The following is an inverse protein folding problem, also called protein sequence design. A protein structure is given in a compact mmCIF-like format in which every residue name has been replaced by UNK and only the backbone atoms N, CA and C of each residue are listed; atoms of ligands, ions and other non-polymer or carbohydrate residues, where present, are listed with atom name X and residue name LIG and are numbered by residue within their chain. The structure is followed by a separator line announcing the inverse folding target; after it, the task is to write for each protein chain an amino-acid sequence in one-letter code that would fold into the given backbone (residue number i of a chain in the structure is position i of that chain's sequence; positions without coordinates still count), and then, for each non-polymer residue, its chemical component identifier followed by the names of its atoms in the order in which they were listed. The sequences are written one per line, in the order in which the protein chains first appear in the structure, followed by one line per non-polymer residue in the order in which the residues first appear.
data_IF_147983733239
#
_entry.id   IF_147983733239
#
_cell.length_a   1.000
_cell.length_b   1.000
_cell.length_c   1.000
_cell.angle_alpha   90.00
_cell.angle_beta   90.00
_cell.angle_gamma   90.00
#
_symmetry.space_group_name_H-M   'P 1'
#
loop_
_entity.id
_entity.type
_entity.pdbx_description
1 polymer ?
#
# COMPACT_ATOMS: atom_id res chain seq x y z
N UNK A 1 -0.51 2.32 36.17
CA UNK A 1 -0.64 3.72 35.24
C UNK A 1 -1.87 4.34 35.07
N UNK A 2 -1.88 5.99 35.13
CA UNK A 2 -2.80 5.86 34.77
C UNK A 2 -3.35 5.73 33.14
N UNK A 3 -4.95 5.92 33.14
CA UNK A 3 -5.26 5.77 31.34
C UNK A 3 -4.45 6.29 30.75
N UNK A 4 -4.15 7.62 30.73
CA UNK A 4 -3.68 8.53 30.03
C UNK A 4 -2.33 8.38 29.34
N UNK A 5 -1.66 7.48 30.16
CA UNK A 5 -0.36 6.94 29.62
C UNK A 5 -0.15 5.74 28.51
N UNK A 6 -1.46 5.25 28.22
CA UNK A 6 -1.98 4.06 27.38
C UNK A 6 -2.26 4.78 25.89
N UNK A 7 -3.42 5.87 26.48
CA UNK A 7 -3.51 6.32 25.01
C UNK A 7 -2.31 7.31 24.34
N UNK A 8 -1.86 7.92 25.22
CA UNK A 8 -0.62 8.55 24.33
C UNK A 8 0.49 7.38 23.38
N UNK A 9 0.46 5.88 24.23
CA UNK A 9 1.44 4.74 24.36
C UNK A 9 0.54 4.73 22.78
N UNK A 10 -0.95 4.51 22.36
CA UNK A 10 -1.68 4.06 21.16
C UNK A 10 -0.72 5.26 19.99
N UNK A 11 -1.03 6.25 20.60
CA UNK A 11 -0.63 7.60 19.22
C UNK A 11 0.78 7.88 19.13
N UNK A 12 1.79 7.22 19.87
CA UNK A 12 3.25 7.14 19.14
C UNK A 12 3.33 5.85 18.56
N UNK A 13 2.80 4.54 18.89
CA UNK A 13 2.93 3.66 18.08
C UNK A 13 2.37 3.77 16.74
N UNK A 14 1.33 4.53 16.71
CA UNK A 14 0.33 4.64 15.46
C UNK A 14 1.72 5.78 14.39
N UNK A 15 2.36 6.49 15.00
CA UNK A 15 2.96 7.47 14.38
C UNK A 15 4.76 6.49 14.21
N UNK A 16 4.87 6.07 14.52
CA UNK A 16 6.11 5.04 14.51
C UNK A 16 5.74 4.31 13.20
N UNK A 17 4.59 3.87 12.88
CA UNK A 17 4.39 3.05 11.80
C UNK A 17 4.01 3.94 10.50
N UNK A 18 3.61 5.26 11.02
CA UNK A 18 3.48 6.42 9.77
C UNK A 18 4.72 6.70 9.30
N UNK A 19 6.27 6.57 10.44
CA UNK A 19 7.18 7.18 9.96
C UNK A 19 8.16 6.18 8.93
N UNK A 20 7.27 4.78 9.48
CA UNK A 20 8.27 3.43 8.57
C UNK A 20 7.41 3.82 6.94
N UNK A 21 6.10 4.05 7.11
CA UNK A 21 5.20 4.58 5.57
C UNK A 21 5.80 5.47 5.07
N UNK A 22 6.01 7.02 5.50
CA UNK A 22 6.62 8.21 4.92
C UNK A 22 8.02 7.90 4.39
N UNK A 23 8.93 7.14 5.23
CA UNK A 23 10.10 6.64 4.50
C UNK A 23 10.23 5.64 3.88
N UNK A 24 8.97 4.67 3.50
CA UNK A 24 8.84 4.39 2.18
C UNK A 24 8.61 5.18 1.27
N UNK A 25 7.44 6.18 1.37
CA UNK A 25 6.97 7.36 0.17
C UNK A 25 7.93 7.73 0.03
N UNK A 26 9.20 8.88 0.78
CA UNK A 26 10.62 9.24 -0.18
C UNK A 26 11.43 8.37 -0.96
N UNK A 27 11.20 7.02 -0.50
CA UNK A 27 12.02 6.20 -1.07
C UNK A 27 11.59 5.65 -3.19
N UNK A 28 9.99 6.15 -3.07
CA UNK A 28 9.17 5.56 -4.27
C UNK A 28 9.87 6.35 -5.47
N UNK A 29 10.73 7.57 -5.39
CA UNK A 29 11.02 8.29 -6.80
C UNK A 29 12.20 7.53 -6.95
N UNK A 30 12.90 7.67 -5.66
CA UNK A 30 14.39 6.46 -6.08
C UNK A 30 14.26 4.80 -6.59
N UNK A 31 13.56 4.54 -6.06
CA UNK A 31 13.00 2.92 -6.78
C UNK A 31 12.58 3.31 -8.29
N UNK A 32 11.97 4.15 -8.70
CA UNK A 32 11.65 4.48 -9.84
C UNK A 32 12.77 5.07 -11.42
N UNK A 33 13.82 5.58 -10.04
CA UNK A 33 15.22 6.17 -11.44
C UNK A 33 15.91 5.62 -11.00
N UNK A 34 16.31 4.23 -10.67
CA UNK A 34 17.24 3.09 -10.89
C UNK A 34 17.85 3.35 -9.92
N UNK A 35 17.96 4.47 -9.03
CA UNK A 35 18.91 4.88 -7.81
C UNK A 35 18.59 4.14 -6.39
N UNK A 36 18.58 2.57 -6.73
CA UNK A 36 17.98 1.96 -5.78
C UNK A 36 19.49 1.36 -4.83
N UNK A 37 20.42 1.91 -5.54
CA UNK A 37 21.71 1.65 -4.44
C UNK A 37 22.14 2.56 -3.81
N UNK A 38 22.01 3.90 -3.92
CA UNK A 38 22.96 4.77 -3.41
C UNK A 38 22.79 4.99 -1.65
N UNK A 39 23.69 4.45 -1.21
CA UNK A 39 24.58 4.28 0.05
C UNK A 39 23.78 5.47 0.69
N UNK A 40 23.53 6.80 1.03
CA UNK A 40 23.39 7.60 1.37
C UNK A 40 21.81 7.50 1.76
N UNK A 41 21.23 7.44 0.59
CA UNK A 41 19.88 7.43 0.64
C UNK A 41 19.21 6.06 1.02
N UNK A 42 19.37 4.97 1.19
CA UNK A 42 19.16 3.97 1.60
C UNK A 42 19.64 3.91 3.19
N UNK A 43 20.54 4.21 3.58
CA UNK A 43 21.25 4.22 4.96
C UNK A 43 20.57 5.62 5.88
N UNK A 44 20.35 6.47 5.17
CA UNK A 44 19.76 8.03 5.76
C UNK A 44 18.18 7.66 6.30
N UNK A 45 17.33 7.18 5.24
CA UNK A 45 16.17 7.29 5.34
C UNK A 45 15.40 5.91 5.42
N UNK A 46 15.88 5.04 5.29
CA UNK A 46 15.12 3.17 5.29
C UNK A 46 15.75 2.72 6.47
N UNK A 47 17.03 2.65 6.36
CA UNK A 47 17.27 2.15 8.02
C UNK A 47 17.52 2.95 9.14
N UNK A 48 17.03 4.25 9.42
CA UNK A 48 17.23 4.88 10.31
C UNK A 48 15.60 5.05 10.64
N UNK A 49 14.74 4.97 9.95
CA UNK A 49 13.58 4.70 10.44
C UNK A 49 13.24 3.55 10.54
N UNK A 50 13.82 2.41 10.29
CA UNK A 50 13.40 1.07 10.98
C UNK A 50 14.34 0.66 11.81
N UNK A 51 15.58 1.17 12.54
CA UNK A 51 16.05 1.09 13.57
C UNK A 51 15.27 1.96 14.92
N UNK A 52 14.86 3.24 14.67
CA UNK A 52 13.87 3.86 14.98
C UNK A 52 12.76 3.30 15.37
N UNK A 53 11.91 2.53 15.00
CA UNK A 53 11.02 1.91 14.84
C UNK A 53 11.37 0.62 15.98
N UNK A 54 12.59 -0.11 15.50
CA UNK A 54 12.64 -1.26 16.26
C UNK A 54 12.77 -1.08 17.80
N UNK A 55 13.92 -0.05 17.79
CA UNK A 55 14.54 0.71 19.14
C UNK A 55 13.27 1.01 19.83
N UNK A 56 12.42 1.93 19.42
CA UNK A 56 11.32 2.16 20.45
C UNK A 56 10.57 0.95 20.44
N UNK A 57 10.02 0.13 19.77
CA UNK A 57 9.34 -1.15 20.41
C UNK A 57 9.46 -1.81 21.96
N UNK A 58 11.46 -1.92 21.25
CA UNK A 58 11.92 -2.82 22.18
C UNK A 58 12.21 -1.73 23.47
N UNK A 59 12.06 -0.74 23.48
CA UNK A 59 12.16 -0.02 24.75
C UNK A 59 10.87 0.24 25.70
N UNK A 60 9.80 0.19 24.74
CA UNK A 60 8.19 -0.22 24.88
C UNK A 60 7.83 -1.39 25.49
N UNK A 61 8.66 -2.59 25.03
CA UNK A 61 7.83 -3.76 25.62
C UNK A 61 8.96 -4.30 26.49
N UNK A 62 10.48 -3.52 26.94
CA UNK A 62 11.65 -3.96 27.87
C UNK A 62 10.88 -3.15 29.27
N UNK A 63 9.94 -2.31 29.20
CA UNK A 63 9.27 -1.28 30.27
C UNK A 63 7.83 -2.11 30.56
N UNK A 64 7.38 -3.18 30.16
CA UNK A 64 6.18 -3.89 30.32
C UNK A 64 6.02 -4.97 31.66
N UNK A 65 6.75 -5.02 32.23
CA UNK A 65 7.48 -6.34 33.34
C UNK A 65 7.06 -5.59 34.52
N UNK A 66 8.16 -4.20 34.79
CA UNK A 66 7.96 -3.41 35.77
C UNK A 66 6.05 -2.84 36.55
N UNK A 67 5.45 -2.91 35.35
CA UNK A 67 3.78 -2.33 35.27
C UNK A 67 2.81 -3.66 35.83
N UNK A 68 3.27 -4.81 36.14
CA UNK A 68 2.33 -5.96 35.34
C UNK A 68 2.90 -6.81 37.03
N UNK A 69 2.14 -8.13 37.34
CA UNK A 69 2.46 -8.89 38.42
C UNK A 69 3.05 -10.01 37.55
N UNK A 70 3.73 -11.25 38.12
CA UNK A 70 4.35 -12.51 38.12
C UNK A 70 3.52 -13.14 36.96
N UNK A 71 2.20 -13.15 36.83
CA UNK A 71 1.55 -13.80 35.81
C UNK A 71 2.01 -13.09 34.48
N UNK A 72 1.90 -11.45 34.41
CA UNK A 72 2.40 -10.69 33.18
C UNK A 72 3.70 -10.80 32.94
N UNK A 73 4.23 -10.75 34.13
CA UNK A 73 6.00 -11.27 33.69
C UNK A 73 6.13 -12.71 32.98
N UNK A 74 5.54 -13.50 33.40
CA UNK A 74 5.41 -14.74 32.62
C UNK A 74 4.69 -15.11 30.90
N UNK A 75 3.78 -14.22 30.84
CA UNK A 75 3.13 -13.69 29.72
C UNK A 75 4.43 -12.88 28.60
N UNK A 76 5.38 -12.21 29.45
CA UNK A 76 5.87 -11.14 28.94
C UNK A 76 7.33 -12.08 28.09
N UNK A 77 7.59 -13.22 29.12
CA UNK A 77 8.58 -13.83 28.46
C UNK A 77 8.54 -14.81 27.28
N UNK A 78 6.88 -15.31 27.55
CA UNK A 78 7.01 -15.95 26.65
C UNK A 78 6.46 -15.42 25.14
N UNK A 79 6.13 -14.06 25.26
CA UNK A 79 5.95 -13.08 24.36
C UNK A 79 7.37 -12.90 23.73
N UNK A 80 8.47 -12.81 24.45
CA UNK A 80 10.16 -12.52 24.32
C UNK A 80 10.60 -13.92 23.76
N UNK A 81 10.16 -15.17 23.89
CA UNK A 81 10.48 -16.35 23.36
C UNK A 81 10.12 -16.61 22.12
N UNK A 82 8.91 -16.13 21.81
CA UNK A 82 8.31 -15.82 20.41
C UNK A 82 9.25 -15.33 19.63
N UNK A 83 9.43 -13.66 19.66
CA UNK A 83 9.79 -12.88 19.17
C UNK A 83 11.27 -13.23 19.03
N UNK A 84 11.92 -14.00 19.91
CA UNK A 84 13.56 -14.00 19.33
C UNK A 84 13.41 -15.36 18.91
N UNK A 85 12.65 -16.60 18.29
CA UNK A 85 12.19 -17.27 17.38
C UNK A 85 11.85 -16.40 16.19
N UNK A 86 10.63 -15.52 15.58
CA UNK A 86 10.96 -15.05 14.61
C UNK A 86 11.81 -14.36 14.47
N UNK A 87 12.68 -13.54 14.89
CA UNK A 87 14.08 -13.13 14.50
C UNK A 87 14.95 -14.15 14.24
N UNK A 88 15.14 -15.44 14.66
CA UNK A 88 15.79 -16.79 13.99
C UNK A 88 15.39 -16.67 13.15
N UNK A 89 14.23 -17.09 12.85
CA UNK A 89 13.62 -17.30 11.62
C UNK A 89 13.90 -16.65 10.65
N UNK A 90 13.68 -15.48 10.41
CA UNK A 90 13.89 -14.34 9.87
C UNK A 90 15.50 -14.91 9.26
N UNK A 91 16.04 -14.78 10.11
CA UNK A 91 17.62 -14.77 9.81
C UNK A 91 18.16 -16.36 8.80
N UNK A 92 17.09 -17.42 8.74
CA UNK A 92 17.19 -18.20 7.68
C UNK A 92 17.24 -17.91 6.44
N UNK A 93 18.11 -18.10 5.34
CA UNK A 93 17.81 -18.21 4.17
C UNK A 93 17.14 -18.48 3.52
N UNK A 94 16.65 -17.35 2.87
CA UNK A 94 14.89 -17.93 1.80
C UNK A 94 15.08 -19.11 0.78
N UNK A 95 14.29 -19.85 1.15
CA UNK A 95 14.00 -20.46 -0.10
C UNK A 95 13.12 -19.85 -1.62
N UNK A 96 13.16 -20.64 -2.32
CA UNK A 96 12.63 -19.95 -3.63
C UNK A 96 10.98 -19.87 -3.85
N UNK A 97 10.21 -19.67 -2.91
CA UNK A 97 8.98 -19.08 -2.14
C UNK A 97 8.89 -17.91 -1.89
N UNK A 98 9.93 -17.19 -1.13
CA UNK A 98 10.38 -15.83 -0.89
C UNK A 98 10.99 -14.74 -1.65
N UNK A 99 10.84 -15.65 -2.74
CA UNK A 99 10.76 -14.33 -4.07
C UNK A 99 10.11 -13.15 -4.01
N UNK A 100 10.52 -12.09 -3.87
CA UNK A 100 9.80 -11.23 -3.84
C UNK A 100 8.73 -10.70 -5.02
N UNK A 101 7.55 -10.74 -4.70
CA UNK A 101 6.06 -11.05 -5.67
C UNK A 101 6.46 -9.46 -6.20
N UNK A 102 6.27 -9.41 -7.56
CA UNK A 102 7.07 -8.68 -8.76
C UNK A 102 6.46 -7.43 -8.66
N UNK A 103 5.67 -6.60 -7.74
CA UNK A 103 5.04 -5.92 -7.59
C UNK A 103 5.30 -4.41 -6.70
N UNK A 104 5.62 -3.09 -7.22
CA UNK A 104 5.92 -2.21 -6.18
C UNK A 104 4.83 -1.82 -5.27
N UNK A 105 4.80 -2.65 -4.39
CA UNK A 105 4.05 -2.15 -3.20
C UNK A 105 4.87 -1.51 -2.20
N UNK A 106 4.02 -0.41 -1.44
CA UNK A 106 4.93 0.63 -0.52
C UNK A 106 5.56 -0.09 0.47
N UNK A 107 5.65 -1.23 1.03
CA UNK A 107 6.39 -2.24 2.17
C UNK A 107 7.74 -2.82 1.00
N UNK A 108 7.52 -2.63 0.02
CA UNK A 108 8.02 -3.37 -1.34
C UNK A 108 9.48 -2.74 -1.47
N UNK A 109 9.00 -1.41 -1.95
CA UNK A 109 9.89 -0.42 -1.89
C UNK A 109 10.80 -0.26 -0.16
N UNK A 110 10.59 -0.63 0.67
CA UNK A 110 11.23 -0.38 1.76
C UNK A 110 12.67 -1.59 1.60
N UNK A 111 11.95 -2.66 1.35
CA UNK A 111 12.86 -3.75 1.19
C UNK A 111 13.93 -4.09 -0.16
N UNK A 112 13.44 -3.17 -1.09
CA UNK A 112 14.45 -3.39 -2.41
C UNK A 112 15.57 -2.91 -2.17
N UNK A 113 16.09 -2.28 -1.57
CA UNK A 113 17.61 -1.87 -1.33
C UNK A 113 18.12 -2.81 -1.00
N UNK A 114 17.76 -3.19 0.15
CA UNK A 114 18.39 -4.21 1.17
C UNK A 114 18.26 -5.61 0.29
N UNK A 115 17.22 -5.99 -0.60
CA UNK A 115 17.53 -7.14 -1.21
C UNK A 115 18.93 -7.10 -2.17
N UNK A 116 18.93 -5.64 -2.69
CA UNK A 116 19.72 -5.33 -3.69
C UNK A 116 21.22 -5.29 -3.66
N UNK A 117 21.48 -5.40 -2.36
CA UNK A 117 22.58 -5.34 -1.30
C UNK A 117 22.96 -6.96 -1.05
N UNK A 118 22.12 -7.94 -1.23
CA UNK A 118 22.07 -8.93 -0.75
C UNK A 118 21.82 -9.34 0.70
N UNK A 119 21.01 -8.32 1.57
CA UNK A 119 20.78 -8.74 2.57
C UNK A 119 19.04 -9.05 2.70
N UNK A 120 18.93 -10.59 2.21
CA UNK A 120 17.77 -11.21 2.29
C UNK A 120 16.95 -11.20 3.59
N UNK A 121 17.24 -11.20 4.61
CA UNK A 121 16.88 -11.52 5.89
C UNK A 121 16.35 -9.97 6.39
N UNK A 122 16.99 -8.71 6.09
CA UNK A 122 16.47 -7.25 6.50
C UNK A 122 14.88 -7.07 6.04
N UNK A 123 14.26 -7.65 4.68
CA UNK A 123 13.00 -7.59 4.44
C UNK A 123 12.21 -8.09 5.19
N UNK A 124 12.53 -9.49 5.96
CA UNK A 124 11.75 -10.37 6.55
C UNK A 124 11.62 -9.77 8.27
N UNK A 125 12.94 -9.32 8.48
CA UNK A 125 12.94 -8.24 9.56
C UNK A 125 12.05 -6.98 9.51
N UNK A 126 11.99 -6.22 9.02
CA UNK A 126 11.41 -5.07 8.34
C UNK A 126 9.80 -5.81 8.56
N UNK A 127 9.60 -6.54 7.87
CA UNK A 127 7.87 -7.56 7.96
C UNK A 127 7.36 -7.94 9.31
N UNK A 128 8.58 -8.13 10.58
CA UNK A 128 8.22 -8.90 11.28
C UNK A 128 8.09 -7.82 12.35
N UNK A 129 8.34 -6.76 12.35
CA UNK A 129 8.66 -5.67 13.05
C UNK A 129 7.16 -4.58 12.82
N UNK A 130 6.59 -5.31 11.56
CA UNK A 130 5.14 -4.63 11.59
C UNK A 130 4.34 -5.49 12.35
N UNK A 131 4.57 -6.78 12.16
CA UNK A 131 3.74 -7.88 13.31
C UNK A 131 4.11 -7.13 15.03
N UNK A 132 4.99 -7.21 15.23
CA UNK A 132 5.44 -6.62 16.72
C UNK A 132 4.73 -5.45 17.22
N UNK A 133 4.70 -4.04 16.13
CA UNK A 133 4.16 -2.94 16.11
C UNK A 133 2.47 -3.15 16.33
N UNK A 134 2.07 -4.22 15.42
CA UNK A 134 0.53 -4.61 15.59
C UNK A 134 0.29 -5.11 16.97
N UNK A 135 0.85 -6.38 17.59
CA UNK A 135 0.30 -6.71 18.60
C UNK A 135 0.94 -5.64 19.64
N UNK A 136 2.05 -4.54 19.52
CA UNK A 136 2.16 -3.62 20.85
C UNK A 136 0.82 -2.58 20.85
N UNK A 137 0.68 -2.45 19.89
CA UNK A 137 -0.94 -1.42 19.48
C UNK A 137 -2.13 -1.95 20.26
N UNK A 138 -2.50 -3.17 19.83
CA UNK A 138 -2.96 -4.23 20.46
C UNK A 138 -3.04 -4.20 22.51
N UNK A 139 -1.97 -4.34 22.35
CA UNK A 139 -1.33 -3.93 24.13
C UNK A 139 -1.74 -3.00 24.76
N UNK A 140 -1.09 -2.24 23.99
CA UNK A 140 -1.69 -0.68 24.58
C UNK A 140 -3.15 -0.52 24.91
N UNK A 141 -4.03 -0.69 23.64
CA UNK A 141 -5.70 -0.18 23.47
C UNK A 141 -5.69 -1.37 24.71
N UNK A 142 -5.48 -2.05 24.57
CA UNK A 142 -6.53 -3.91 25.90
C UNK A 142 -6.15 -2.96 26.86
N UNK A 143 -4.95 -2.57 27.72
CA UNK A 143 -4.10 -2.14 28.69
C UNK A 143 -5.00 -0.71 29.25
N UNK A 144 -5.24 -0.14 28.33
CA UNK A 144 -6.27 1.24 28.28
C UNK A 144 -7.43 0.70 28.88
N UNK A 145 -8.22 0.20 28.11
CA UNK A 145 -9.81 -0.35 28.24
C UNK A 145 -9.47 -1.56 29.40
N UNK A 146 -8.34 -2.39 29.86
CA UNK A 146 -8.45 -2.73 30.70
C UNK A 146 -7.20 -2.84 31.88
N UNK A 147 -6.46 -3.53 31.33
CA UNK A 147 -4.97 -3.52 32.34
C UNK A 147 -3.68 -4.20 31.32
N UNK A 148 -2.77 -4.06 31.90
CA UNK A 148 -1.53 -4.58 31.26
C UNK A 148 -1.31 -5.78 30.99
N UNK A 149 -2.22 -7.14 31.96
CA UNK A 149 -2.05 -8.31 31.42
C UNK A 149 -3.02 -8.53 30.39
N UNK A 150 -4.21 -8.30 30.03
CA UNK A 150 -4.95 -8.30 28.98
C UNK A 150 -4.29 -7.57 27.66
N UNK A 151 -3.37 -6.90 28.12
CA UNK A 151 -2.27 -6.17 26.96
C UNK A 151 -1.62 -7.35 26.42
N UNK A 152 -1.21 -7.49 27.29
CA UNK A 152 0.15 -8.90 26.90
C UNK A 152 -0.57 -9.94 26.38
N UNK A 153 -1.95 -10.38 26.87
CA UNK A 153 -2.18 -11.49 26.37
C UNK A 153 -3.16 -11.15 24.34
N UNK A 154 -3.27 -10.03 24.33
CA UNK A 154 -3.60 -9.61 23.08
C UNK A 154 -2.45 -9.34 22.70
N UNK A 155 -1.32 -8.87 22.41
CA UNK A 155 0.11 -9.38 21.87
C UNK A 155 0.19 -10.65 21.91
N UNK A 156 -0.04 -11.56 23.13
CA UNK A 156 0.41 -12.78 22.94
C UNK A 156 -0.11 -13.93 21.72
N UNK A 157 -1.39 -13.99 21.72
CA UNK A 157 -2.48 -14.23 20.65
C UNK A 157 -1.99 -13.72 19.33
N UNK A 158 -1.67 -12.30 19.51
CA UNK A 158 -1.93 -11.66 18.22
C UNK A 158 -0.58 -12.65 17.53
N UNK A 159 0.72 -12.51 18.19
CA UNK A 159 1.63 -12.75 17.54
C UNK A 159 1.90 -14.20 17.49
N UNK A 160 1.30 -15.08 18.44
CA UNK A 160 1.29 -16.35 18.29
C UNK A 160 0.10 -17.23 17.19
N UNK A 161 -1.09 -15.97 16.65
CA UNK A 161 -1.62 -16.92 15.86
C UNK A 161 -0.82 -17.36 14.85
N UNK A 162 -0.83 -18.61 14.07
CA UNK A 162 -0.50 -19.48 13.25
C UNK A 162 -0.02 -18.17 11.95
N UNK A 163 -1.32 -17.94 11.24
CA UNK A 163 -0.68 -17.06 9.84
C UNK A 163 -0.30 -15.94 10.50
N UNK A 164 -0.01 -15.07 11.54
CA UNK A 164 0.67 -13.48 11.73
C UNK A 164 1.91 -14.56 11.96
N UNK A 165 2.37 -15.50 12.49
CA UNK A 165 3.63 -16.25 12.97
C UNK A 165 4.12 -16.87 11.37
N UNK A 166 3.93 -17.17 10.56
CA UNK A 166 4.47 -17.61 9.32
C UNK A 166 4.22 -16.44 8.75
N UNK A 167 3.59 -15.62 8.19
CA UNK A 167 3.72 -14.63 7.59
C UNK A 167 4.86 -13.57 8.32
N UNK A 168 5.65 -13.60 9.98
CA UNK A 168 6.03 -12.54 10.39
C UNK A 168 7.82 -13.21 9.77
N UNK A 169 7.69 -14.34 8.97
CA UNK A 169 9.50 -14.04 8.59
C UNK A 169 9.43 -14.52 7.27
N UNK A 170 8.69 -13.63 6.05
CA UNK A 170 8.51 -13.74 5.17
C UNK A 170 8.49 -12.77 4.77
N UNK A 171 8.69 -12.16 3.76
CA UNK A 171 8.91 -10.75 2.83
C UNK A 171 7.98 -10.49 1.99
N UNK A 172 6.59 -10.24 2.89
CA UNK A 172 5.39 -10.04 2.62
C UNK A 172 4.97 -8.30 2.55
N UNK A 173 3.77 -8.02 2.33
CA UNK A 173 3.04 -6.39 2.63
C UNK A 173 2.17 -6.93 3.48
N UNK A 174 1.77 -8.03 3.94
CA UNK A 174 0.61 -8.27 4.22
C UNK A 174 0.44 -7.87 6.14
N UNK A 175 1.20 -7.72 6.77
CA UNK A 175 1.76 -7.56 8.30
C UNK A 175 1.59 -5.83 8.28
N UNK A 176 2.40 -5.63 6.92
CA UNK A 176 2.12 -3.80 7.20
C UNK A 176 0.72 -3.24 6.73
N UNK A 177 -0.28 -3.56 6.01
CA UNK A 177 -1.17 -3.46 5.95
C UNK A 177 -2.06 -3.87 7.01
N UNK A 178 -2.17 -4.82 7.69
CA UNK A 178 -2.52 -5.20 9.20
C UNK A 178 -2.47 -4.21 10.38
N UNK A 179 -1.16 -3.81 10.33
CA UNK A 179 -0.60 -2.77 11.45
C UNK A 179 -1.79 -1.52 10.70
N UNK A 180 -1.28 -1.19 9.75
CA UNK A 180 -2.24 0.59 9.29
C UNK A 180 -3.60 -0.05 9.42
N UNK A 181 -4.26 -0.57 9.03
CA UNK A 181 -6.09 -1.13 9.44
C UNK A 181 -5.73 -1.12 11.21
N UNK A 182 -5.55 -1.58 11.64
CA UNK A 182 -5.30 -1.72 13.01
C UNK A 182 -5.37 -0.03 13.97
N UNK A 183 -4.23 0.70 13.01
CA UNK A 183 -3.84 1.90 13.43
C UNK A 183 -4.64 2.63 13.36
N UNK A 184 -5.26 2.95 12.45
CA UNK A 184 -6.36 3.38 11.29
C UNK A 184 -7.13 3.56 12.26
N UNK A 185 -7.95 2.13 12.51
CA UNK A 185 -9.02 1.83 13.34
C UNK A 185 -9.28 2.36 14.95
N UNK A 186 -8.37 1.93 15.73
CA UNK A 186 -7.95 2.31 17.05
C UNK A 186 -7.59 4.03 17.01
N UNK A 187 -7.37 4.71 16.16
CA UNK A 187 -7.37 5.88 16.22
C UNK A 187 -8.87 6.45 15.76
N UNK A 188 -9.82 6.20 15.18
CA UNK A 188 -10.97 6.14 15.04
C UNK A 188 -11.55 5.96 16.46
N UNK A 189 -11.45 5.17 17.11
CA UNK A 189 -11.74 5.00 18.08
C UNK A 189 -11.79 6.06 19.29
N UNK A 190 -10.49 6.34 19.96
CA UNK A 190 -9.83 7.17 20.61
C UNK A 190 -10.35 8.73 19.94
N UNK A 191 -10.61 9.22 18.78
CA UNK A 191 -11.77 10.01 18.41
C UNK A 191 -13.11 10.58 18.96
N UNK A 192 -13.40 9.21 18.77
CA UNK A 192 -14.71 8.72 19.26
C UNK A 192 -15.03 8.80 20.28
N UNK A 193 -13.90 9.47 21.36
CA UNK A 193 -13.93 9.10 22.93
C UNK A 193 -13.96 10.45 23.08
N UNK A 194 -12.82 11.19 22.37
CA UNK A 194 -13.12 12.86 22.89
C UNK A 194 -12.93 13.15 21.25
N UNK A 195 -13.91 13.89 20.83
CA UNK A 195 -13.91 14.64 19.38
C UNK A 195 -13.42 15.84 19.07
N UNK A 196 -13.04 16.43 20.22
CA UNK A 196 -12.15 17.56 20.16
C UNK A 196 -10.60 17.15 19.28
N UNK A 197 -10.00 16.04 19.76
CA UNK A 197 -9.23 15.65 19.77
C UNK A 197 -8.75 15.31 18.04
N UNK A 198 -8.60 16.23 17.06
CA UNK A 198 -8.35 15.90 15.70
C UNK A 198 -6.98 15.00 15.53
N UNK A 199 -6.24 15.38 16.41
CA UNK A 199 -4.32 14.50 15.94
C UNK A 199 -5.23 13.00 15.96
N UNK A 200 -6.54 12.30 16.45
CA UNK A 200 -6.58 11.14 16.08
C UNK A 200 -6.60 11.00 14.72
N UNK A 201 -7.60 12.00 14.37
CA UNK A 201 -8.34 11.75 12.70
C UNK A 201 -7.24 11.99 11.65
N UNK A 202 -6.05 12.86 12.26
CA UNK A 202 -4.92 12.89 10.99
C UNK A 202 -4.03 11.83 11.11
N UNK A 203 -4.20 10.80 11.96
CA UNK A 203 -3.34 9.68 12.23
C UNK A 203 -4.33 8.48 11.69
N UNK A 204 -5.46 8.71 11.80
CA UNK A 204 -6.17 7.56 11.31
C UNK A 204 -6.53 7.90 9.79
N UNK A 205 -6.53 8.71 9.10
CA UNK A 205 -6.25 8.79 8.01
C UNK A 205 -4.77 8.64 6.89
N UNK A 206 -3.96 9.05 7.73
CA UNK A 206 -2.40 9.00 7.36
C UNK A 206 -2.04 7.25 7.37
N UNK A 207 -3.02 6.60 8.36
CA UNK A 207 -2.56 5.36 8.24
C UNK A 207 -3.65 4.50 7.19
N UNK A 208 -4.67 5.28 7.62
CA UNK A 208 -5.66 4.66 6.42
C UNK A 208 -5.13 4.84 5.15
N UNK A 209 -4.22 5.69 4.36
CA UNK A 209 -3.67 6.18 3.33
C UNK A 209 -2.57 5.35 3.00
N UNK A 210 -1.64 5.08 3.84
CA UNK A 210 -0.59 3.80 3.58
C UNK A 210 -1.57 2.50 3.45
N UNK A 211 -2.43 1.88 4.22
CA UNK A 211 -3.07 0.76 4.30
C UNK A 211 -3.29 0.52 2.47
N UNK A 212 -4.48 1.85 1.74
CA UNK A 212 -4.29 1.96 0.25
C UNK A 212 -2.78 1.70 -0.24
N UNK A 213 -2.16 2.06 0.59
CA UNK A 213 -0.90 1.94 -0.90
C UNK A 213 0.37 0.47 -0.21
N UNK A 214 -0.42 0.01 0.04
CA UNK A 214 0.12 -1.67 0.36
C UNK A 214 -0.74 -2.35 -0.61
N UNK A 215 -1.53 -1.99 -1.59
CA UNK A 215 -2.23 -2.80 -2.37
C UNK A 215 -3.67 -2.99 -2.20
N UNK A 216 -4.58 -3.29 -3.11
CA UNK A 216 -5.84 -3.76 -3.30
C UNK A 216 -6.39 -3.72 -1.76
N UNK A 217 -6.59 -4.94 -0.92
CA UNK A 217 -6.94 -5.03 -0.18
C UNK A 217 -6.92 -3.73 0.86
N UNK A 218 -6.16 -2.93 0.74
CA UNK A 218 -5.86 -1.71 1.56
C UNK A 218 -7.12 -0.80 1.14
N UNK A 219 -7.49 -0.70 -0.17
CA UNK A 219 -8.54 0.26 -0.83
C UNK A 219 -9.80 -0.21 -0.32
N UNK A 220 -9.84 -1.69 -0.06
CA UNK A 220 -11.44 -2.38 0.67
C UNK A 220 -11.11 -1.89 2.15
N UNK A 221 -9.69 -1.87 2.76
CA UNK A 221 -9.73 -1.61 3.94
C UNK A 221 -10.37 -0.49 4.28
N UNK A 222 -9.78 1.02 3.60
CA UNK A 222 -10.00 1.94 3.27
C UNK A 222 -11.69 2.70 3.44
N UNK A 223 -12.44 1.42 2.40
CA UNK A 223 -13.84 2.08 2.43
C UNK A 223 -14.61 1.45 4.04
N UNK A 224 -14.14 0.44 4.44
CA UNK A 224 -14.57 -0.27 5.59
C UNK A 224 -14.36 0.69 7.14
N UNK A 225 -12.62 1.58 6.84
CA UNK A 225 -12.27 2.22 8.09
C UNK A 225 -13.44 3.53 7.99
N UNK A 226 -13.79 4.03 6.04
CA UNK A 226 -14.64 5.61 6.14
C UNK A 226 -15.70 4.97 6.48
N UNK A 227 -16.55 3.99 6.52
CA UNK A 227 -17.68 3.80 7.29
C UNK A 227 -17.29 3.27 8.66
N UNK A 228 -16.57 2.76 9.11
CA UNK A 228 -16.72 2.74 10.48
C UNK A 228 -16.33 4.16 11.16
N UNK A 229 -15.33 5.38 10.35
CA UNK A 229 -15.49 6.33 10.88
C UNK A 229 -16.99 7.03 10.97
N UNK A 230 -17.71 7.06 9.82
CA UNK A 230 -19.17 7.21 9.30
C UNK A 230 -20.10 7.05 10.56
N UNK A 231 -20.05 5.52 10.44
CA UNK A 231 -20.75 5.08 12.21
C UNK A 231 -20.29 5.70 13.02
N UNK A 232 -19.17 5.88 14.04
CA UNK A 232 -18.17 6.35 14.94
C UNK A 232 -19.11 7.68 15.04
N UNK A 233 -19.18 8.81 13.70
CA UNK A 233 -19.63 10.51 13.52
C UNK A 233 -21.06 10.74 13.90
N UNK A 234 -21.83 9.58 13.01
CA UNK A 234 -23.37 9.01 13.56
C UNK A 234 -23.99 9.13 14.73
N UNK A 235 -22.84 8.11 15.60
CA UNK A 235 -23.60 7.67 16.72
C UNK A 235 -23.62 9.14 17.85
N UNK A 236 -22.69 10.50 17.52
CA UNK A 236 -22.61 11.54 18.46
C UNK A 236 -23.98 12.08 18.05
N UNK A 237 -24.40 11.75 19.15
CA UNK A 237 -25.81 12.65 19.47
C UNK A 237 -25.31 13.96 19.67
N UNK A 238 -24.43 14.87 20.00
CA UNK A 238 -24.61 16.10 20.38
C UNK A 238 -23.92 17.04 18.90
N UNK A 239 -23.59 16.31 17.99
CA UNK A 239 -22.75 17.06 16.89
C UNK A 239 -23.69 17.38 15.76
N UNK A 240 -23.70 18.18 15.10
CA UNK A 240 -24.99 18.85 14.11
C UNK A 240 -24.62 17.76 12.87
N UNK A 241 -25.58 17.43 11.94
CA UNK A 241 -25.13 17.07 10.37
C UNK A 241 -24.17 16.91 9.81
N UNK A 242 -24.12 18.73 9.31
CA UNK A 242 -22.88 19.29 8.96
C UNK A 242 -21.32 19.09 9.37
N UNK A 243 -21.89 19.07 10.76
CA UNK A 243 -19.97 18.64 11.79
C UNK A 243 -20.13 17.55 11.44
N UNK A 244 -20.88 17.07 11.62
CA UNK A 244 -20.38 15.47 11.15
C UNK A 244 -19.74 15.08 9.98
N UNK A 245 -19.66 15.49 9.08
CA UNK A 245 -19.26 15.51 7.29
C UNK A 245 -17.31 16.08 7.60
N UNK A 246 -17.51 16.41 9.06
CA UNK A 246 -16.00 17.20 8.77
C UNK A 246 -14.91 16.30 9.20
N UNK A 247 -15.39 15.13 10.12
CA UNK A 247 -14.55 14.60 10.73
C UNK A 247 -13.83 13.45 9.79
N UNK A 248 -14.80 13.13 8.90
CA UNK A 248 -14.79 11.99 7.60
C UNK A 248 -13.91 12.67 6.04
N UNK A 249 -13.73 13.99 6.45
CA UNK A 249 -12.99 14.98 5.44
C UNK A 249 -11.55 14.97 5.62
N UNK A 250 -11.38 15.47 6.64
CA UNK A 250 -10.51 15.43 7.03
C UNK A 250 -9.59 13.93 6.84
N UNK A 251 -10.11 12.94 7.44
CA UNK A 251 -9.38 11.52 7.89
C UNK A 251 -9.43 11.51 5.72
N UNK A 252 -10.69 11.54 4.77
CA UNK A 252 -10.13 10.99 3.96
C UNK A 252 -9.14 11.90 3.18
N UNK A 253 -9.28 13.49 3.28
CA UNK A 253 -8.15 14.26 3.00
C UNK A 253 -6.51 13.43 3.49
N UNK A 254 -6.32 13.17 4.41
CA UNK A 254 -5.21 13.00 5.05
C UNK A 254 -4.50 11.70 4.28
N UNK A 255 -5.80 10.61 4.09
CA UNK A 255 -5.74 9.71 3.29
C UNK A 255 -4.86 9.73 2.10
N UNK A 256 -5.74 10.60 1.43
CA UNK A 256 -5.72 10.71 -0.54
C UNK A 256 -4.32 11.67 -0.16
N UNK A 257 -3.86 12.64 0.58
CA UNK A 257 -2.24 13.06 0.62
C UNK A 257 -1.13 11.85 0.78
N UNK A 258 -1.65 11.14 1.65
CA UNK A 258 -0.06 9.92 2.18
C UNK A 258 -0.45 8.74 0.86
N UNK A 259 -1.52 8.52 0.19
CA UNK A 259 -1.65 7.84 -0.47
C UNK A 259 -1.39 8.32 -1.99
N UNK A 260 -1.64 9.34 -2.19
CA UNK A 260 -1.38 10.10 -3.53
C UNK A 260 0.10 9.65 -4.52
N UNK A 261 1.53 10.10 -3.49
CA UNK A 261 2.39 9.35 -4.55
C UNK A 261 2.54 7.88 -4.76
N UNK A 262 2.11 7.06 -4.35
CA UNK A 262 1.92 5.92 -4.39
C UNK A 262 0.56 6.20 -5.33
N UNK A 263 -0.11 6.22 -6.14
CA UNK A 263 -1.34 6.87 -6.82
C UNK A 263 -0.44 7.52 -7.87
N UNK A 264 0.39 8.11 -8.06
CA UNK A 264 0.53 9.40 -9.14
C UNK A 264 1.74 8.42 -9.89
N UNK A 265 2.28 7.80 -9.26
CA UNK A 265 3.46 6.80 -9.69
C UNK A 265 2.80 5.81 -10.49
N UNK A 266 2.14 4.82 -9.57
CA UNK A 266 0.98 3.86 -10.76
C UNK A 266 -0.01 4.51 -11.64
N UNK A 267 -0.52 5.52 -12.02
CA UNK A 267 -0.81 6.19 -12.50
C UNK A 267 -0.39 6.25 -14.08
N UNK A 268 0.92 6.14 -14.07
CA UNK A 268 1.87 5.90 -15.51
C UNK A 268 1.94 4.53 -15.46
N UNK A 269 1.44 3.24 -14.75
CA UNK A 269 1.47 2.68 -15.81
C UNK A 269 0.97 1.86 -16.67
N UNK A 270 -0.24 2.44 -17.56
CA UNK A 270 -0.70 2.11 -18.76
C UNK A 270 0.29 2.29 -19.54
N UNK A 271 1.48 3.59 -19.63
CA UNK A 271 2.14 4.01 -20.27
C UNK A 271 3.15 3.29 -20.56
N UNK A 272 3.66 2.67 -19.20
CA UNK A 272 4.57 1.43 -19.07
C UNK A 272 4.38 0.43 -19.63
N UNK A 273 3.12 -0.24 -20.03
CA UNK A 273 3.02 -1.42 -20.69
C UNK A 273 2.86 -1.24 -21.95
N UNK A 274 2.31 0.18 -22.08
CA UNK A 274 3.06 0.09 -23.92
C UNK A 274 4.15 0.34 -24.49
N UNK A 275 5.00 1.01 -23.23
CA UNK A 275 6.26 1.29 -23.85
C UNK A 275 7.32 0.27 -23.72
N UNK A 276 7.58 -0.38 -22.43
CA UNK A 276 8.21 -1.35 -21.56
C UNK A 276 7.58 -2.68 -21.79
N UNK A 277 6.34 -2.98 -22.14
CA UNK A 277 5.91 -4.45 -21.63
C UNK A 277 6.57 -5.10 -22.52
N UNK A 278 7.35 -6.32 -21.86
CA UNK A 278 8.17 -7.28 -22.12
C UNK A 278 7.60 -9.08 -21.80
N UNK A 279 7.53 -10.09 -22.17
CA UNK A 279 7.26 -11.15 -21.48
C UNK A 279 8.68 -11.74 -20.96
N UNK A 280 8.65 -11.28 -19.92
CA UNK A 280 9.58 -12.09 -18.65
C UNK A 280 8.37 -12.45 -17.60
N UNK A 281 8.85 -13.41 -17.26
CA UNK A 281 7.62 -13.56 -15.69
C UNK A 281 8.17 -13.03 -14.84
N UNK A 282 9.73 -12.48 -14.27
CA UNK A 282 10.05 -12.38 -13.36
C UNK A 282 10.57 -10.55 -13.40
N UNK A 283 10.61 -9.84 -13.94
CA UNK A 283 11.02 -8.59 -13.81
C UNK A 283 10.19 -7.60 -14.89
N UNK A 284 9.36 -7.87 -15.86
CA UNK A 284 8.20 -7.24 -16.68
C UNK A 284 7.05 -7.24 -16.37
N UNK A 285 6.36 -6.50 -16.83
CA UNK A 285 4.45 -6.99 -17.23
C UNK A 285 4.27 -7.50 -18.16
N UNK A 286 4.23 -8.89 -18.19
CA UNK A 286 4.06 -9.97 -19.14
C UNK A 286 3.00 -8.93 -20.18
N UNK A 287 3.38 -9.08 -21.40
CA UNK A 287 3.01 -8.46 -22.57
C UNK A 287 3.16 -7.28 -22.70
N UNK A 288 2.88 -6.71 -24.05
CA UNK A 288 2.69 -5.52 -24.23
C UNK A 288 1.24 -4.74 -24.96
N UNK A 289 0.82 -3.54 -24.93
CA UNK A 289 -0.42 -3.04 -25.30
C UNK A 289 -0.17 -2.18 -26.53
N UNK A 290 -0.85 -1.91 -27.46
CA UNK A 290 -0.45 -1.16 -28.62
C UNK A 290 -0.23 0.31 -28.26
N UNK A 291 0.50 0.86 -28.61
CA UNK A 291 1.17 2.27 -28.39
C UNK A 291 -0.36 3.45 -28.92
N UNK A 292 -0.66 2.67 -30.17
CA UNK A 292 -1.94 3.50 -30.66
C UNK A 292 -3.35 4.00 -29.76
N UNK A 293 -3.36 2.24 -28.53
CA UNK A 293 -4.77 2.41 -28.12
C UNK A 293 -4.61 3.81 -26.87
N UNK A 294 -3.29 4.28 -26.08
CA UNK A 294 -3.15 5.24 -25.27
C UNK A 294 -2.68 6.28 -26.16
N UNK A 295 -1.94 6.69 -27.45
CA UNK A 295 -1.81 8.12 -27.94
C UNK A 295 -2.84 8.86 -28.30
N UNK A 296 -4.10 8.06 -28.75
CA UNK A 296 -5.22 8.69 -29.56
C UNK A 296 -6.30 8.84 -29.08
N UNK A 297 -6.33 8.02 -27.58
CA UNK A 297 -7.33 8.12 -26.28
C UNK A 297 -8.20 9.29 -26.49
N UNK A 298 -7.31 10.61 -26.32
CA UNK A 298 -8.04 11.84 -26.58
C UNK A 298 -8.81 12.84 -27.41
N UNK A 299 -8.39 11.73 -28.30
CA UNK A 299 -9.52 12.49 -29.60
C UNK A 299 -10.53 11.65 -29.60
N UNK A 300 -10.58 10.42 -28.90
CA UNK A 300 -11.79 9.99 -29.07
C UNK A 300 -12.92 10.14 -28.42
N UNK A 301 -13.43 11.29 -27.36
CA UNK A 301 -14.31 11.80 -27.32
C UNK A 301 -15.26 13.05 -27.84
N UNK A 302 -14.66 13.60 -29.19
CA UNK A 302 -15.08 14.31 -30.16
C UNK A 302 -15.90 13.42 -30.88
N UNK A 303 -16.65 14.34 -31.20
CA UNK A 303 -17.97 14.23 -32.81
C UNK A 303 -19.38 13.36 -32.03
N UNK A 304 -20.14 12.65 -32.63
CA UNK A 304 -21.28 12.27 -32.29
C UNK A 304 -21.23 10.88 -31.63
N UNK A 305 -22.41 10.48 -31.12
CA UNK A 305 -22.25 9.20 -29.97
C UNK A 305 -21.31 9.35 -28.79
N UNK A 306 -21.75 10.55 -28.05
CA UNK A 306 -20.83 10.86 -26.77
C UNK A 306 -21.31 9.91 -25.09
N UNK A 307 -22.47 9.32 -25.64
CA UNK A 307 -22.72 8.09 -24.22
C UNK A 307 -22.04 6.82 -24.95
N UNK A 308 -22.26 6.61 -25.52
CA UNK A 308 -21.61 4.99 -26.16
C UNK A 308 -20.02 4.90 -25.72
N UNK A 309 -19.45 6.05 -26.40
CA UNK A 309 -18.18 6.36 -25.68
C UNK A 309 -17.76 6.58 -24.39
N UNK A 310 -18.50 7.34 -23.33
CA UNK A 310 -18.27 7.07 -22.09
C UNK A 310 -18.64 5.90 -21.62
N UNK A 311 -19.40 4.98 -22.03
CA UNK A 311 -19.52 3.40 -22.02
C UNK A 311 -18.72 3.00 -21.95
N UNK A 312 -17.87 2.92 -23.32
CA UNK A 312 -16.80 2.06 -23.33
C UNK A 312 -15.75 2.11 -22.56
N UNK A 313 -15.21 3.62 -22.53
CA UNK A 313 -14.19 4.07 -21.79
C UNK A 313 -14.15 3.98 -20.00
N UNK A 314 -15.28 4.09 -19.76
CA UNK A 314 -16.05 3.59 -18.21
C UNK A 314 -15.40 2.17 -18.16
N UNK A 315 -16.01 1.44 -18.90
CA UNK A 315 -15.55 -0.31 -19.18
C UNK A 315 -14.18 -0.34 -19.44
N UNK A 316 -14.18 0.09 -20.09
CA UNK A 316 -12.10 -0.04 -19.85
C UNK A 316 -11.25 0.66 -18.56
N UNK A 317 -11.49 1.71 -18.10
CA UNK A 317 -11.32 2.44 -16.57
C UNK A 317 -11.59 1.24 -15.58
N UNK A 318 -12.99 0.90 -15.74
CA UNK A 318 -13.04 -0.11 -14.24
C UNK A 318 -12.68 -1.22 -14.67
N UNK A 319 -12.23 -2.03 -15.70
CA UNK A 319 -11.27 -2.69 -15.62
C UNK A 319 -10.18 -3.15 -15.50
N UNK A 320 -9.30 -1.71 -16.04
CA UNK A 320 -8.47 -1.14 -15.63
C UNK A 320 -7.99 -1.33 -14.23
N UNK A 321 -9.23 -0.38 -13.64
CA UNK A 321 -8.80 -0.20 -12.22
C UNK A 321 -8.67 -1.74 -11.42
N UNK A 322 -9.92 -2.56 -11.73
CA UNK A 322 -10.00 -3.92 -11.16
C UNK A 322 -9.28 -4.60 -11.52
N UNK A 323 -8.11 -4.34 -12.47
CA UNK A 323 -6.77 -5.21 -12.62
C UNK A 323 -5.53 -5.12 -11.40
N UNK A 324 -6.23 -3.36 -11.45
CA UNK A 324 -4.90 -2.69 -10.40
C UNK A 324 -5.32 -3.39 -9.29
N UNK A 325 -6.79 -3.19 -8.76
CA UNK A 325 -7.13 -4.05 -7.91
C UNK A 325 -7.18 -6.00 -7.26
N UNK A 326 -6.85 -6.29 -8.68
CA UNK A 326 -6.32 -7.98 -8.34
C UNK A 326 -5.34 -8.05 -8.03
N UNK A 327 -4.11 -7.41 -7.91
CA UNK A 327 -2.99 -7.74 -6.86
C UNK A 327 -1.66 -8.30 -7.78
N UNK A 328 -2.41 -8.58 -8.73
CA UNK A 328 -1.45 -9.50 -9.89
C UNK A 328 -1.41 -8.95 -11.48
N UNK A 329 -1.41 -7.48 -11.83
CA UNK A 329 -1.54 -6.86 -12.58
C UNK A 329 -0.93 -7.55 -14.11
N UNK A 330 -1.03 -8.24 -14.90
CA UNK A 330 -0.37 -8.70 -16.02
C UNK A 330 -1.27 -8.44 -17.54
N UNK A 331 -0.77 -8.50 -18.45
CA UNK A 331 -1.61 -7.70 -19.90
C UNK A 331 -2.53 -8.48 -19.76
N UNK A 332 -2.55 -9.89 -19.58
CA UNK A 332 -3.92 -10.91 -20.25
C UNK A 332 -5.08 -10.09 -19.15
N UNK A 333 -5.05 -9.95 -17.94
CA UNK A 333 -5.90 -8.93 -17.23
C UNK A 333 -6.53 -8.00 -17.14
N UNK A 334 -5.75 -7.46 -18.72
CA UNK A 334 -6.72 -6.36 -19.09
C UNK A 334 -6.87 -6.62 -20.75
N UNK A 335 -6.70 -7.94 -21.06
CA UNK A 335 -7.82 -8.60 -22.48
C UNK A 335 -9.24 -8.25 -22.37
N UNK A 336 -10.12 -8.20 -21.83
CA UNK A 336 -11.30 -7.46 -21.33
C UNK A 336 -11.13 -6.06 -21.74
N UNK A 337 -10.46 -5.30 -21.09
CA UNK A 337 -10.46 -4.05 -21.74
C UNK A 337 -10.15 -3.60 -22.90
N UNK A 338 -9.26 -4.08 -23.61
CA UNK A 338 -8.80 -4.37 -25.11
C UNK A 338 -9.97 -3.85 -26.24
N UNK A 339 -10.74 -4.77 -26.26
CA UNK A 339 -12.12 -4.84 -27.28
C UNK A 339 -12.41 -2.78 -27.42
N UNK A 340 -12.69 -2.47 -25.89
CA UNK A 340 -13.34 -1.53 -25.74
C UNK A 340 -12.74 0.08 -26.12
N UNK A 341 -11.11 -0.48 -26.00
CA UNK A 341 -9.87 0.77 -26.17
C UNK A 341 -9.71 1.04 -27.57
N UNK A 342 -9.61 -0.54 -28.16
CA UNK A 342 -9.41 -0.19 -30.02
C UNK A 342 -11.06 0.46 -30.51
N UNK A 343 -12.02 0.05 -30.18
CA UNK A 343 -13.30 1.21 -30.20
C UNK A 343 -12.79 2.57 -30.29
N UNK A 344 -12.59 2.73 -28.89
CA UNK A 344 -12.32 4.55 -28.65
C UNK A 344 -10.58 4.59 -29.77
N UNK A 345 -9.82 3.54 -29.69
CA UNK A 345 -8.62 4.49 -30.87
C UNK A 345 -9.31 4.67 -32.35
N UNK A 346 -10.09 3.46 -33.06
CA UNK A 346 -10.84 4.01 -33.91
C UNK A 346 -11.05 4.96 -34.31
N UNK A 347 -12.20 5.28 -33.21
CA UNK A 347 -13.15 6.65 -33.30
C UNK A 347 -12.55 7.91 -32.87
N UNK A 348 -11.24 7.65 -32.46
CA UNK A 348 -9.93 8.86 -32.05
C UNK A 348 -9.63 9.03 -33.88
N UNK A 349 -8.78 8.27 -34.61
CA UNK A 349 -8.50 7.86 -35.68
C UNK A 349 -9.15 8.84 -36.66
N UNK A 350 -10.41 8.39 -36.63
CA UNK A 350 -11.55 9.18 -37.94
C UNK A 350 -11.61 10.45 -37.32
N UNK A 351 -11.57 10.97 -36.05
CA UNK A 351 -11.83 12.15 -35.52
C UNK A 351 -10.88 13.16 -35.63
N UNK A 352 -9.34 12.60 -35.69
CA UNK A 352 -8.07 12.79 -36.49
C UNK A 352 -8.34 13.78 -37.93
N UNK A 353 -8.83 12.42 -38.70
CA UNK A 353 -8.33 12.19 -40.18
C UNK A 353 -9.28 13.66 -40.14
N UNK A 354 -10.64 13.91 -40.19
CA UNK A 354 -11.50 14.61 -40.51
C UNK A 354 -11.14 16.26 -40.13
N UNK A 355 -9.77 16.51 -39.39
CA UNK A 355 -9.12 17.74 -39.09
C UNK A 355 -7.81 17.65 -39.32
N UNK A 356 -7.20 16.82 -39.94
CA UNK A 356 -5.65 17.19 -40.65
C UNK A 356 -6.11 17.55 -42.14
N UNK A 357 -5.31 18.29 -42.23
CA UNK A 357 -5.00 18.97 -43.60
C UNK A 357 -4.32 17.80 -44.93
N UNK A 358 -2.92 16.88 -43.86
CA UNK A 358 -2.26 16.11 -44.60
C UNK A 358 -2.16 14.85 -43.90
N UNK A 359 -3.87 13.66 -44.42
CA UNK A 359 -3.71 12.82 -43.72
C UNK A 359 -2.67 12.29 -43.92
N UNK A 360 -1.80 11.82 -45.02
CA UNK A 360 -0.45 11.08 -45.20
C UNK A 360 0.07 10.85 -43.68
N UNK A 361 0.55 12.05 -43.51
CA UNK A 361 1.41 11.80 -41.61
C UNK A 361 0.55 10.91 -40.87
N UNK A 362 -0.22 10.94 -40.73
CA UNK A 362 -1.50 10.03 -40.25
C UNK A 362 -0.98 8.59 -40.45
N UNK A 363 -1.14 8.57 -41.35
CA UNK A 363 -0.73 6.35 -41.56
C UNK A 363 0.27 6.11 -42.13
N UNK A 364 1.50 7.30 -42.11
CA UNK A 364 2.57 7.06 -41.93
C UNK A 364 3.14 7.07 -40.09
N UNK A 365 2.58 7.54 -39.11
CA UNK A 365 2.80 7.33 -37.98
C UNK A 365 1.84 5.81 -37.20
N UNK A 366 0.65 5.90 -38.35
CA UNK A 366 -0.04 4.31 -37.75
C UNK A 366 1.02 3.01 -38.63
N UNK A 367 1.41 3.20 -39.68
CA UNK A 367 2.13 2.16 -40.24
C UNK A 367 3.79 2.33 -39.16
N UNK A 368 3.81 3.28 -38.85
CA UNK A 368 5.66 3.19 -37.87
C UNK A 368 4.76 2.55 -36.78
N UNK A 369 4.06 3.04 -36.11
CA UNK A 369 3.46 2.31 -34.40
C UNK A 369 3.01 0.99 -34.32
N UNK A 370 2.67 0.76 -35.70
CA UNK A 370 1.97 -0.90 -35.98
C UNK A 370 3.44 -1.09 -36.48
N UNK A 371 4.24 -1.36 -36.65
CA UNK A 371 5.51 -1.66 -37.19
C UNK A 371 6.12 -1.91 -35.83
N UNK A 372 6.35 -1.61 -34.59
CA UNK A 372 6.66 -1.26 -33.69
C UNK A 372 6.44 -3.12 -33.03
N UNK A 373 4.84 -2.99 -33.00
CA UNK A 373 3.95 -3.99 -32.77
C UNK A 373 4.56 -5.69 -33.23
N UNK A 374 5.31 -5.33 -34.55
CA UNK A 374 5.26 -6.41 -35.17
C UNK A 374 7.30 -6.93 -35.00
N UNK A 375 7.96 -5.59 -34.69
CA UNK A 375 9.40 -5.55 -33.98
C UNK A 375 9.32 -6.34 -32.76
N UNK A 376 8.07 -6.01 -31.95
CA UNK A 376 8.08 -6.85 -30.37
C UNK A 376 7.51 -8.27 -30.45
N UNK A 377 6.82 -8.64 -31.45
CA UNK A 377 6.36 -10.27 -32.01
C UNK A 377 7.69 -11.00 -32.16
N UNK A 378 8.51 -10.28 -33.28
CA UNK A 378 9.86 -10.66 -33.89
C UNK A 378 10.99 -10.82 -32.34
N UNK A 379 11.06 -10.29 -31.77
CA UNK A 379 11.99 -10.13 -30.36
C UNK A 379 11.19 -11.34 -29.72
N UNK A 380 9.78 -11.84 -29.28
CA UNK A 380 9.41 -12.38 -28.44
C UNK A 380 9.99 -13.40 -29.02
N UNK A 381 10.07 -13.81 -30.15
CA UNK A 381 9.87 -15.28 -30.77
C UNK A 381 11.64 -15.77 -31.33
N UNK A 382 12.61 -14.70 -31.07
CA UNK A 382 14.08 -15.04 -30.78
C UNK A 382 14.90 -14.78 -29.45
#
# INVERSE_FOLDING_TARGET
MPAERFSELVYRLSWAGCLLGFAATLYLPAAWTGYVNHWLLNGAIAAAATIFAALFCLVIFARLPSQTNRLGVALWLAILAIVVLEVVLSLVPATARDELTSHLRLPDVLYAPWAGWGWRSVPKLIHGLYSFLTGLLLCAYLAHRLNVVYGLLGLLFYISTPVVFQLSHLATVDLGLAYYVTASLLCVLFWAEDTKQSRWLVLAGASAGFAMATGPNGLAAFLFLALALGYAAASQKEIELPQRLLPLGLCVFCALAVFSPWAATNAALPLKIVFTGADDPARYLDGALNPLLILFLPWAFKGKRREEKRIFFGFALAYFLLALFLGELRSRDLLPAVPPLVILLVYAIHNIYLRIVHPKWLFAILILLTALNGIYLWNSFN
#
